data_IF_798220737186
#
_entry.id   IF_798220737186
#
_cell.length_a   1.000
_cell.length_b   1.000
_cell.length_c   1.000
_cell.angle_alpha   90.00
_cell.angle_beta   90.00
_cell.angle_gamma   90.00
#
_symmetry.space_group_name_H-M   'P 1'
#
loop_
_entity.id
_entity.type
_entity.pdbx_description
1 polymer ?
#
# COMPACT_ATOMS: atom_id res chain seq x y z
N UNK A 1 -18.85 -20.83 -30.14
CA UNK A 1 -17.24 -21.10 -29.74
C UNK A 1 -16.38 -19.75 -28.90
N UNK A 2 -16.59 -18.97 -29.64
CA UNK A 2 -15.72 -17.25 -29.52
C UNK A 2 -16.51 -17.27 -28.34
N UNK A 3 -17.63 -16.49 -28.23
CA UNK A 3 -18.27 -16.15 -26.89
C UNK A 3 -17.89 -16.63 -25.96
N UNK A 4 -18.43 -18.03 -25.83
CA UNK A 4 -17.98 -18.68 -24.55
C UNK A 4 -16.41 -18.34 -24.26
N UNK A 5 -15.92 -19.05 -25.01
CA UNK A 5 -14.13 -18.42 -24.27
C UNK A 5 -14.18 -17.46 -23.84
N UNK A 6 -14.64 -15.92 -24.29
CA UNK A 6 -14.55 -14.64 -24.12
C UNK A 6 -15.00 -14.25 -22.96
N UNK A 7 -16.05 -15.28 -22.38
CA UNK A 7 -16.38 -15.38 -21.07
C UNK A 7 -16.10 -15.60 -20.00
N UNK A 8 -15.50 -16.92 -20.20
CA UNK A 8 -15.02 -17.70 -19.56
C UNK A 8 -13.34 -17.22 -19.41
N UNK A 9 -12.97 -16.65 -20.59
CA UNK A 9 -11.77 -15.99 -19.72
C UNK A 9 -12.10 -14.20 -18.93
N UNK A 10 -12.80 -13.39 -19.10
CA UNK A 10 -13.45 -12.62 -18.70
C UNK A 10 -13.63 -13.01 -16.70
N UNK A 11 -14.00 -14.19 -16.87
CA UNK A 11 -14.27 -14.52 -15.51
C UNK A 11 -12.92 -14.88 -14.78
N UNK A 12 -12.37 -15.17 -15.29
CA UNK A 12 -11.00 -15.93 -14.72
C UNK A 12 -10.19 -14.25 -14.59
N UNK A 13 -10.30 -13.77 -15.18
CA UNK A 13 -9.46 -12.33 -15.32
C UNK A 13 -10.07 -11.93 -13.81
N UNK A 14 -11.29 -11.45 -14.00
CA UNK A 14 -12.08 -11.18 -12.37
C UNK A 14 -11.73 -11.64 -11.20
N UNK A 15 -11.49 -13.15 -11.34
CA UNK A 15 -11.26 -13.91 -10.38
C UNK A 15 -10.02 -13.34 -9.68
N UNK A 16 -8.93 -13.41 -10.72
CA UNK A 16 -7.44 -12.87 -10.67
C UNK A 16 -7.43 -11.58 -9.88
N UNK A 17 -8.44 -10.95 -10.15
CA UNK A 17 -8.27 -9.40 -9.82
C UNK A 17 -8.57 -9.23 -8.32
N UNK A 18 -9.78 -10.09 -7.93
CA UNK A 18 -10.34 -10.50 -6.65
C UNK A 18 -9.62 -10.73 -5.44
N UNK A 19 -8.78 -11.56 -6.35
CA UNK A 19 -7.72 -12.37 -5.70
C UNK A 19 -6.61 -11.40 -5.31
N UNK A 20 -6.09 -10.76 -6.23
CA UNK A 20 -4.81 -9.73 -5.86
C UNK A 20 -5.25 -8.34 -4.59
N UNK A 21 -6.75 -8.17 -4.48
CA UNK A 21 -7.33 -6.96 -3.47
C UNK A 21 -7.31 -7.45 -2.43
N UNK A 22 -7.85 -8.68 -2.32
CA UNK A 22 -8.16 -9.29 -1.17
C UNK A 22 -6.32 -9.47 -0.59
N UNK A 23 -5.24 -10.13 -1.06
CA UNK A 23 -4.20 -10.29 -0.92
C UNK A 23 -3.68 -8.62 -0.77
N UNK A 24 -3.46 -8.22 -0.83
CA UNK A 24 -2.90 -6.84 -0.95
C UNK A 24 -4.07 -6.09 0.10
N UNK A 25 -5.53 -6.31 0.68
CA UNK A 25 -5.76 -6.02 1.78
C UNK A 25 -5.37 -6.79 3.43
N UNK A 26 -5.22 -7.99 2.89
CA UNK A 26 -4.32 -9.01 3.72
C UNK A 26 -2.69 -8.53 4.32
N UNK A 27 -2.06 -7.48 3.08
CA UNK A 27 -1.19 -7.27 3.55
C UNK A 27 -1.17 -6.34 3.54
N UNK A 28 -1.87 -4.89 3.93
CA UNK A 28 -2.03 -3.39 4.31
C UNK A 28 -2.57 -3.94 5.32
N UNK A 29 -3.48 -5.14 6.05
CA UNK A 29 -3.59 -5.16 7.49
C UNK A 29 -2.40 -5.31 8.22
N UNK A 30 -1.55 -5.88 7.84
CA UNK A 30 -0.18 -6.82 8.39
C UNK A 30 0.79 -5.12 8.29
N UNK A 31 0.62 -4.33 7.35
CA UNK A 31 1.38 -3.12 7.25
C UNK A 31 0.82 -2.67 8.70
N UNK A 32 -0.25 -2.34 8.69
CA UNK A 32 -1.07 -1.04 9.54
C UNK A 32 -0.27 -1.35 11.17
N UNK A 33 -0.41 -2.92 11.31
CA UNK A 33 0.37 -3.42 12.62
C UNK A 33 1.57 -3.76 12.48
N UNK A 34 2.46 -3.75 11.80
CA UNK A 34 3.45 -3.53 11.68
C UNK A 34 3.96 -1.80 12.36
N UNK A 35 3.48 -0.53 11.37
CA UNK A 35 3.79 0.31 11.78
C UNK A 35 3.25 0.98 13.17
N UNK A 36 2.00 0.43 13.73
CA UNK A 36 1.50 0.69 14.77
C UNK A 36 2.14 0.43 16.03
N UNK A 37 3.15 -1.42 16.02
CA UNK A 37 3.78 -2.20 16.69
C UNK A 37 4.98 -1.27 17.11
N UNK A 38 5.80 -1.28 15.88
CA UNK A 38 6.82 0.07 15.75
C UNK A 38 6.95 1.36 16.45
N UNK A 39 6.11 2.02 16.40
CA UNK A 39 5.96 3.03 16.63
C UNK A 39 5.88 3.07 18.10
N UNK A 40 4.58 2.18 19.07
CA UNK A 40 4.54 1.98 19.99
C UNK A 40 5.87 1.54 20.68
N UNK A 41 6.62 0.35 20.52
CA UNK A 41 7.85 -0.20 20.74
C UNK A 41 8.84 1.33 21.11
N UNK A 42 8.61 1.97 19.74
CA UNK A 42 9.99 3.12 19.64
C UNK A 42 9.65 4.06 20.61
N UNK A 43 8.35 4.53 20.97
CA UNK A 43 8.13 5.40 21.65
C UNK A 43 8.48 5.10 23.14
N UNK A 44 7.78 3.83 23.50
CA UNK A 44 7.19 3.70 24.94
C UNK A 44 8.62 2.95 25.35
N UNK A 45 9.49 2.17 24.74
CA UNK A 45 10.35 1.46 25.11
C UNK A 45 11.56 2.02 25.31
N UNK A 46 11.53 2.35 23.91
CA UNK A 46 13.26 3.50 23.50
C UNK A 46 12.99 4.55 23.73
N UNK A 47 12.08 5.33 24.25
CA UNK A 47 12.00 6.94 24.18
C UNK A 47 12.17 7.69 23.23
N UNK A 48 12.26 6.98 21.80
CA UNK A 48 12.53 7.86 20.61
C UNK A 48 11.31 8.93 20.30
N UNK A 49 11.53 9.98 19.92
CA UNK A 49 10.35 10.74 19.27
C UNK A 49 9.99 10.52 18.05
N UNK A 50 8.74 10.75 18.44
CA UNK A 50 7.52 10.51 17.37
C UNK A 50 7.88 10.07 16.12
N UNK A 51 8.56 11.14 15.75
CA UNK A 51 8.77 11.70 14.12
C UNK A 51 9.66 10.58 13.45
N UNK A 52 10.96 10.60 14.26
CA UNK A 52 11.90 9.23 13.75
C UNK A 52 11.07 8.11 13.96
N UNK A 53 10.10 7.74 15.13
CA UNK A 53 9.61 6.13 14.98
C UNK A 53 8.38 6.33 13.99
N UNK A 54 8.26 7.37 13.64
CA UNK A 54 6.98 7.30 12.50
C UNK A 54 8.17 6.67 11.08
N UNK A 55 8.61 7.65 10.85
CA UNK A 55 9.66 7.75 9.70
C UNK A 55 10.50 5.81 9.67
N UNK A 56 10.78 5.46 10.57
CA UNK A 56 11.48 4.19 10.87
C UNK A 56 10.37 3.07 10.61
N UNK A 57 9.23 3.23 11.33
CA UNK A 57 8.06 2.56 11.18
C UNK A 57 7.34 2.30 9.42
N UNK A 58 7.37 3.59 9.02
CA UNK A 58 6.63 3.75 7.31
C UNK A 58 8.24 2.91 6.70
N UNK A 59 9.55 2.74 6.98
CA UNK A 59 10.42 2.54 6.22
C UNK A 59 10.14 1.03 6.06
N UNK A 60 9.94 0.00 7.16
CA UNK A 60 10.29 -1.17 7.72
C UNK A 60 8.82 -1.74 7.23
N UNK A 61 7.08 -0.97 6.90
CA UNK A 61 6.51 -1.62 6.64
C UNK A 61 6.32 -1.71 5.17
N UNK A 62 7.25 -0.40 4.30
CA UNK A 62 7.13 -0.59 3.12
C UNK A 62 8.00 -1.56 2.37
N UNK A 63 9.48 -1.23 3.16
CA UNK A 63 10.09 -2.96 2.78
C UNK A 63 9.30 -3.99 2.93
N UNK A 64 8.63 -4.42 3.93
CA UNK A 64 7.75 -5.88 3.63
C UNK A 64 6.76 -5.52 2.72
N UNK A 65 5.84 -4.38 2.65
CA UNK A 65 4.98 -4.22 1.61
C UNK A 65 5.40 -4.44 0.06
N UNK A 66 6.72 -4.17 -0.37
CA UNK A 66 7.22 -4.73 -1.44
C UNK A 66 7.95 -5.76 -1.61
N UNK A 67 8.31 -6.77 -0.41
CA UNK A 67 8.46 -8.62 -0.66
C UNK A 67 7.58 -8.91 -0.79
N UNK A 68 6.43 -8.82 -0.16
CA UNK A 68 4.61 -9.22 -0.26
C UNK A 68 4.14 -8.79 -2.04
N UNK A 69 4.73 -8.07 -2.37
CA UNK A 69 3.91 -7.34 -3.25
C UNK A 69 4.46 -8.18 -4.91
N UNK A 70 5.96 -8.00 -4.69
CA UNK A 70 6.55 -8.78 -5.68
C UNK A 70 6.57 -10.31 -5.86
N UNK A 71 6.25 -11.17 -4.75
CA UNK A 71 6.37 -12.20 -4.76
C UNK A 71 5.31 -12.90 -4.51
N UNK A 72 3.99 -12.64 -3.94
CA UNK A 72 2.62 -12.59 -3.90
C UNK A 72 1.65 -12.17 -4.21
N UNK A 73 1.57 -10.86 -4.15
CA UNK A 73 0.71 -10.15 -5.00
C UNK A 73 0.52 -9.76 -6.53
N UNK A 74 1.89 -9.60 -6.98
CA UNK A 74 2.27 -9.36 -8.33
C UNK A 74 3.12 -10.59 -9.21
N UNK A 75 2.98 -11.88 -8.75
CA UNK A 75 4.09 -12.54 -9.39
C UNK A 75 4.46 -12.25 -10.99
N UNK A 76 5.35 -11.70 -11.04
CA UNK A 76 5.87 -11.29 -12.40
C UNK A 76 7.28 -12.50 -12.86
N UNK A 77 6.28 -13.31 -14.07
CA UNK A 77 7.13 -14.21 -14.15
C UNK A 77 8.54 -14.10 -15.10
N UNK A 78 8.38 -12.94 -16.00
CA UNK A 78 10.29 -12.24 -16.22
C UNK A 78 11.05 -11.79 -15.57
N UNK A 79 12.54 -12.42 -15.95
CA UNK A 79 13.43 -11.37 -15.76
C UNK A 79 13.57 -9.70 -15.49
N UNK A 80 12.77 -8.98 -14.78
CA UNK A 80 12.77 -7.81 -14.83
C UNK A 80 13.35 -6.98 -13.77
N UNK A 81 14.19 -6.17 -13.97
CA UNK A 81 15.14 -5.49 -13.36
C UNK A 81 14.48 -5.71 -12.29
N UNK A 82 15.09 -5.59 -10.88
CA UNK A 82 14.37 -5.83 -9.34
C UNK A 82 14.53 -4.09 -9.16
N UNK A 83 15.78 -3.54 -9.40
CA UNK A 83 16.15 -2.14 -9.28
C UNK A 83 14.92 -1.24 -9.84
N UNK A 84 14.32 -1.28 -11.11
CA UNK A 84 13.95 -0.57 -11.53
C UNK A 84 12.00 -0.81 -10.43
N UNK A 85 11.79 -1.93 -10.56
CA UNK A 85 10.77 -1.84 -9.40
C UNK A 85 10.80 -1.33 -8.34
N UNK A 86 12.41 -1.58 -7.14
CA UNK A 86 12.20 -0.83 -6.26
C UNK A 86 11.93 0.76 -6.22
N UNK A 87 12.69 1.06 -7.61
CA UNK A 87 12.69 2.64 -7.44
C UNK A 87 11.46 3.10 -8.13
N UNK A 88 10.15 2.39 -8.76
CA UNK A 88 8.98 2.66 -9.38
C UNK A 88 8.13 2.42 -7.85
N UNK A 89 8.51 1.27 -7.08
CA UNK A 89 7.36 0.74 -5.72
C UNK A 89 7.58 2.58 -5.01
N UNK A 90 9.13 3.02 -4.95
CA UNK A 90 9.06 4.05 -4.09
C UNK A 90 8.73 5.59 -4.67
N UNK A 91 8.35 5.37 -5.58
CA UNK A 91 7.77 6.63 -6.22
C UNK A 91 6.07 6.33 -5.93
N UNK A 92 6.17 5.17 -6.39
CA UNK A 92 4.21 5.07 -6.12
C UNK A 92 3.71 5.49 -4.57
N UNK A 93 4.84 4.72 -3.80
CA UNK A 93 5.04 5.12 -2.32
C UNK A 93 4.87 6.46 -2.24
N UNK A 94 5.74 7.58 -2.59
CA UNK A 94 5.87 9.05 -2.28
C UNK A 94 4.75 9.45 -3.00
N UNK A 95 4.00 8.95 -3.83
CA UNK A 95 2.74 9.26 -4.54
C UNK A 95 1.43 9.30 -3.84
N UNK A 96 1.23 7.75 -2.96
CA UNK A 96 0.28 7.65 -2.59
C UNK A 96 0.25 7.98 -0.88
N UNK A 97 1.91 8.55 -0.52
CA UNK A 97 1.76 8.98 0.86
C UNK A 97 1.46 10.94 0.86
N UNK A 98 1.94 11.23 -0.82
CA UNK A 98 1.42 13.03 -0.39
C UNK A 98 -0.09 12.93 -0.95
N UNK A 99 -0.56 12.08 -2.20
CA UNK A 99 -2.29 11.97 -1.51
C UNK A 99 -2.94 12.09 -0.86
N UNK A 100 -2.56 11.16 0.22
CA UNK A 100 -3.25 10.92 1.30
C UNK A 100 -2.68 12.21 2.35
N UNK A 101 -1.77 12.41 2.22
CA UNK A 101 -1.30 13.99 3.56
C UNK A 101 -1.69 15.18 2.82
N UNK A 102 -2.13 15.52 1.44
CA UNK A 102 -3.49 16.49 0.95
C UNK A 102 -4.56 15.75 1.16
N UNK A 103 -5.15 14.77 1.38
CA UNK A 103 -6.32 14.58 1.90
C UNK A 103 -6.27 14.97 3.46
N UNK A 104 -5.53 14.20 4.15
CA UNK A 104 -5.46 14.60 5.82
C UNK A 104 -5.97 16.00 6.07
N UNK A 105 -5.11 17.24 5.47
CA UNK A 105 -4.50 18.33 5.96
C UNK A 105 -6.21 19.33 4.72
N UNK A 106 -7.06 18.57 4.11
CA UNK A 106 -8.37 18.95 3.55
C UNK A 106 -9.60 18.69 4.45
N UNK A 107 -9.00 17.60 5.41
CA UNK A 107 -10.37 16.83 6.32
C UNK A 107 -10.38 17.29 7.41
N UNK A 108 -9.01 18.02 7.74
CA UNK A 108 -9.02 18.70 9.42
C UNK A 108 -9.06 20.07 9.27
N UNK A 109 -8.15 20.58 8.00
CA UNK A 109 -8.56 21.70 8.14
C UNK A 109 -9.86 22.47 7.23
N UNK A 110 -9.88 22.06 6.64
CA UNK A 110 -11.09 22.39 5.83
C UNK A 110 -12.99 21.73 6.33
N UNK A 111 -12.80 20.34 6.64
CA UNK A 111 -13.78 20.19 7.57
C UNK A 111 -14.23 20.06 8.67
N UNK A 112 -13.19 20.61 9.60
CA UNK A 112 -12.77 20.30 11.14
C UNK A 112 -13.10 18.89 11.34
N UNK A 113 -12.84 18.15 11.28
CA UNK A 113 -12.90 16.33 11.36
C UNK A 113 -12.08 16.02 12.43
N UNK A 114 -12.43 15.10 13.38
CA UNK A 114 -11.51 14.36 14.17
C UNK A 114 -10.30 13.71 13.44
N UNK A 115 -9.06 13.99 14.11
CA UNK A 115 -8.04 13.85 13.83
C UNK A 115 -7.71 12.61 13.64
N UNK A 116 -8.28 11.29 14.49
CA UNK A 116 -8.31 9.99 13.69
C UNK A 116 -9.42 9.63 13.17
N UNK A 117 -10.19 10.36 13.18
CA UNK A 117 -10.99 10.00 11.75
C UNK A 117 -10.81 10.19 10.09
N UNK A 118 -9.73 11.49 10.39
CA UNK A 118 -9.09 11.65 9.07
C UNK A 118 -8.08 10.71 8.74
N UNK A 119 -7.32 10.34 9.97
CA UNK A 119 -5.82 9.56 9.80
C UNK A 119 -6.61 8.21 8.87
N UNK A 120 -7.26 7.40 9.47
CA UNK A 120 -8.62 6.63 9.29
C UNK A 120 -8.51 6.92 7.97
N UNK A 121 -9.58 7.39 7.57
CA UNK A 121 -9.92 7.59 6.33
C UNK A 121 -8.74 7.79 4.77
N UNK A 122 -7.59 8.69 5.60
CA UNK A 122 -6.34 8.35 4.99
C UNK A 122 -5.60 7.62 4.55
N UNK A 123 -5.78 6.62 5.18
CA UNK A 123 -5.02 4.58 5.10
C UNK A 123 -6.09 4.18 4.19
N UNK A 124 -7.49 4.35 3.72
CA UNK A 124 -8.13 4.21 2.81
C UNK A 124 -7.55 4.55 1.13
N UNK A 125 -7.20 6.12 1.28
CA UNK A 125 -6.52 7.15 0.37
C UNK A 125 -5.78 6.68 -0.27
N UNK A 126 -4.63 6.12 0.55
CA UNK A 126 -3.46 5.62 0.55
C UNK A 126 -2.93 4.54 -0.48
N UNK A 127 -3.77 3.55 0.29
CA UNK A 127 -4.23 1.75 0.40
C UNK A 127 -4.12 2.08 -1.37
N UNK A 128 -5.47 2.43 -1.99
CA UNK A 128 -5.92 2.63 -2.93
C UNK A 128 -4.81 3.43 -4.12
N UNK A 129 -4.32 4.25 -3.99
CA UNK A 129 -3.55 5.18 -4.59
C UNK A 129 -2.28 4.02 -4.71
N UNK A 130 -1.55 3.57 -3.44
CA UNK A 130 -0.87 2.21 -3.88
C UNK A 130 -1.00 1.41 -4.48
N UNK A 131 -2.16 0.24 -4.65
CA UNK A 131 -2.34 -0.41 -5.26
C UNK A 131 -2.51 0.01 -6.52
N UNK A 132 -2.95 0.95 -6.98
CA UNK A 132 -3.32 0.92 -8.34
C UNK A 132 -2.07 1.67 -8.87
N UNK A 133 -1.04 2.35 -7.87
CA UNK A 133 -0.06 2.61 -9.04
C UNK A 133 1.24 1.42 -9.06
N UNK A 134 1.30 0.10 -8.39
CA UNK A 134 1.96 -0.94 -7.95
C UNK A 134 1.74 -1.65 -9.05
N UNK A 135 0.01 -2.07 -9.27
CA UNK A 135 -0.80 -2.48 -10.41
C UNK A 135 -0.33 -2.57 -12.01
N UNK A 136 -0.44 -0.98 -12.00
CA UNK A 136 0.01 -0.20 -13.20
C UNK A 136 0.92 0.08 -13.51
N UNK A 137 2.19 -0.01 -12.67
CA UNK A 137 3.43 0.78 -13.26
C UNK A 137 4.38 0.24 -12.82
N UNK A 138 4.30 -0.08 -11.26
CA UNK A 138 5.46 -0.85 -10.76
C UNK A 138 5.37 -2.96 -11.58
N UNK A 139 4.62 -3.21 -11.51
CA UNK A 139 4.52 -4.45 -11.78
C UNK A 139 3.50 -5.14 -12.69
N UNK A 140 4.09 -4.41 -13.87
CA UNK A 140 3.47 -4.75 -15.38
C UNK A 140 4.33 -5.06 -16.04
#
# INVERSE_FOLDING_TARGET
RRQRQMCIRDRQERVKESTRICRFAVIGTLNALITAVTIWFMMDELDINYMLSNVTAYILAQTHNFIWCKYWIFPTEKKSNTWRQVLLFSIAFGMAYCAQFLFLIGLVEGLNCDEYLAQFLGLFVYGGVNFLMNRKVTFK
#
